data_IF_684913052562
#
_entry.id   IF_684913052562
#
_cell.length_a   1.000
_cell.length_b   1.000
_cell.length_c   1.000
_cell.angle_alpha   90.00
_cell.angle_beta   90.00
_cell.angle_gamma   90.00
#
_symmetry.space_group_name_H-M   'P 1'
#
loop_
_entity.id
_entity.type
_entity.pdbx_description
1 polymer ?
#
# COMPACT_ATOMS: atom_id res chain seq x y z
N UNK A 1 3.59 -12.06 17.40
CA UNK A 1 3.64 -11.28 16.61
C UNK A 1 3.31 -10.57 15.70
N UNK A 2 2.60 -9.50 16.05
CA UNK A 2 1.89 -8.41 14.78
C UNK A 2 2.93 -8.08 13.55
N UNK A 3 1.59 -8.12 12.52
CA UNK A 3 2.66 -8.37 10.96
C UNK A 3 2.26 -6.61 10.73
N UNK A 4 3.45 -6.52 9.89
CA UNK A 4 3.42 -4.65 9.99
C UNK A 4 2.77 -4.63 8.08
N UNK A 5 2.11 -2.95 8.23
CA UNK A 5 1.68 -2.78 6.95
C UNK A 5 2.26 -1.37 6.89
N UNK A 6 2.61 -0.64 5.29
CA UNK A 6 2.60 0.21 5.15
C UNK A 6 2.01 0.48 4.89
N UNK A 7 1.27 1.78 4.95
CA UNK A 7 0.26 2.79 4.04
C UNK A 7 0.79 3.62 3.39
N UNK A 8 0.69 4.02 2.40
CA UNK A 8 0.99 5.34 1.36
C UNK A 8 -0.10 6.02 0.68
N UNK A 9 -0.20 7.13 1.32
CA UNK A 9 -1.39 8.11 0.68
C UNK A 9 -0.93 9.48 0.89
N UNK A 10 -1.28 10.15 0.51
CA UNK A 10 -1.00 11.66 0.07
C UNK A 10 -2.12 12.46 1.41
N UNK A 11 -2.93 11.59 1.61
CA UNK A 11 -4.48 11.91 2.09
C UNK A 11 -3.99 11.68 3.88
N UNK A 12 -4.20 12.51 4.54
CA UNK A 12 -3.79 12.13 6.04
C UNK A 12 -4.89 11.64 6.65
N UNK A 13 -5.81 12.48 6.56
CA UNK A 13 -7.34 11.86 6.84
C UNK A 13 -7.76 10.43 6.35
N UNK A 14 -7.12 10.01 4.93
CA UNK A 14 -7.24 8.53 4.84
C UNK A 14 -6.35 7.79 5.54
N UNK A 15 -5.33 8.07 4.98
CA UNK A 15 -3.94 7.23 6.00
C UNK A 15 -4.76 7.31 7.72
N UNK A 16 -5.18 8.15 8.02
CA UNK A 16 -5.80 7.82 9.72
C UNK A 16 -6.86 6.97 10.05
N UNK A 17 -8.01 7.15 9.09
CA UNK A 17 -8.97 6.39 8.84
C UNK A 17 -8.34 4.70 8.53
N UNK A 18 -7.71 4.51 7.41
CA UNK A 18 -7.28 2.85 7.15
C UNK A 18 -6.29 2.49 8.29
N UNK A 19 -5.53 3.77 9.20
CA UNK A 19 -4.94 2.95 10.47
C UNK A 19 -5.46 2.28 11.32
N UNK A 20 -6.36 3.23 11.38
CA UNK A 20 -7.17 2.77 12.59
C UNK A 20 -7.90 1.61 12.77
N UNK A 21 -8.47 1.05 11.51
CA UNK A 21 -9.02 0.02 11.08
C UNK A 21 -7.78 -1.08 10.82
N UNK A 22 -6.44 -0.56 10.65
CA UNK A 22 -5.70 -1.75 10.47
C UNK A 22 -5.37 -2.50 12.01
N UNK A 23 -5.11 -1.73 13.13
CA UNK A 23 -4.52 -1.42 14.42
C UNK A 23 -5.65 -2.28 14.98
N UNK A 24 -6.99 -1.92 14.37
CA UNK A 24 -7.89 -2.83 15.22
C UNK A 24 -8.19 -4.28 14.91
N UNK A 25 -7.52 -4.30 14.04
CA UNK A 25 -7.67 -5.79 13.62
C UNK A 25 -6.16 -6.46 13.32
N UNK A 26 -5.58 -5.54 14.32
CA UNK A 26 -4.30 -6.54 15.17
C UNK A 26 -3.11 -6.11 14.49
N UNK A 27 -2.79 -5.28 13.35
CA UNK A 27 -1.90 -4.87 12.67
C UNK A 27 -0.65 -4.00 13.21
N UNK A 28 0.27 -3.75 13.13
CA UNK A 28 1.22 -2.80 13.51
C UNK A 28 1.24 -1.97 11.77
N UNK A 29 1.01 -0.62 11.89
CA UNK A 29 1.07 0.52 10.62
C UNK A 29 2.51 1.23 10.81
N UNK A 30 2.89 1.46 9.42
CA UNK A 30 3.84 2.72 8.96
C UNK A 30 3.40 3.22 8.08
N UNK A 31 3.07 4.92 8.65
CA UNK A 31 2.55 5.83 7.53
C UNK A 31 3.45 6.23 7.26
N UNK A 32 3.15 6.34 5.10
CA UNK A 32 4.53 7.85 4.50
C UNK A 32 2.79 8.19 3.45
N UNK A 33 4.06 9.85 3.49
CA UNK A 33 2.60 10.70 2.49
C UNK A 33 2.94 10.32 1.45
N UNK A 34 4.08 10.11 0.40
CA UNK A 34 4.17 9.60 -0.85
C UNK A 34 4.88 8.62 -1.06
N UNK A 35 5.41 8.48 -2.26
CA UNK A 35 6.27 7.77 -2.71
C UNK A 35 7.57 7.66 -1.80
N UNK A 36 8.14 8.87 -1.83
CA UNK A 36 9.57 9.03 -1.68
C UNK A 36 9.74 8.76 -0.58
N UNK A 37 8.67 9.33 0.41
CA UNK A 37 8.52 8.93 1.90
C UNK A 37 8.76 7.90 2.16
N UNK A 38 7.52 6.88 1.54
CA UNK A 38 7.90 5.38 1.79
C UNK A 38 8.94 4.90 1.32
N UNK A 39 9.86 5.27 0.38
CA UNK A 39 10.89 4.78 -0.04
C UNK A 39 11.60 4.70 1.58
N UNK A 40 11.68 5.79 2.27
CA UNK A 40 12.91 5.86 3.16
C UNK A 40 11.98 4.78 4.36
N UNK A 41 11.35 4.64 4.16
CA UNK A 41 10.30 3.59 5.07
C UNK A 41 11.29 1.81 4.84
N UNK A 42 11.57 2.11 3.78
CA UNK A 42 11.85 0.80 2.95
C UNK A 42 13.35 0.75 3.42
N UNK A 43 13.68 0.44 4.51
CA UNK A 43 15.13 0.77 5.03
C UNK A 43 15.65 -0.74 6.28
N UNK A 44 15.13 -2.17 5.62
CA UNK A 44 15.46 -3.39 6.11
C UNK A 44 14.38 -3.65 6.91
N UNK A 45 13.64 -2.93 7.50
CA UNK A 45 12.22 -3.62 8.52
C UNK A 45 11.52 -4.33 7.61
N UNK A 46 11.03 -5.07 8.91
CA UNK A 46 10.07 -6.35 8.38
C UNK A 46 8.52 -5.98 8.20
N UNK A 47 8.52 -5.91 6.18
CA UNK A 47 6.97 -5.33 6.10
C UNK A 47 6.52 -6.14 5.17
N UNK A 48 4.91 -6.98 5.61
CA UNK A 48 4.51 -8.23 5.54
C UNK A 48 3.71 -7.33 4.47
N UNK A 49 3.06 -5.83 3.77
CA UNK A 49 2.22 -6.13 2.62
C UNK A 49 2.46 -4.29 2.78
N UNK A 50 2.18 -3.79 1.26
CA UNK A 50 1.89 -2.54 1.22
C UNK A 50 0.26 -1.82 0.83
N UNK A 51 0.00 -0.94 1.37
CA UNK A 51 -0.80 -0.65 0.76
C UNK A 51 -0.62 1.03 -0.12
N UNK A 52 -0.83 0.95 -1.34
CA UNK A 52 -0.42 2.63 -1.88
C UNK A 52 -0.99 3.48 -2.91
N UNK A 53 -1.24 4.71 -2.66
CA UNK A 53 -2.20 5.52 -3.48
C UNK A 53 -1.70 5.54 -4.73
N UNK A 54 -2.10 5.55 -6.23
CA UNK A 54 -1.55 5.68 -6.96
C UNK A 54 -1.17 7.20 -7.60
N UNK A 55 -2.06 8.31 -6.96
CA UNK A 55 -1.85 9.49 -7.74
C UNK A 55 -1.49 10.34 -6.01
N UNK A 56 -0.11 10.13 -6.11
CA UNK A 56 0.71 11.25 -4.88
C UNK A 56 1.99 12.16 -5.21
N UNK A 57 1.85 13.27 -4.83
CA UNK A 57 3.01 14.03 -5.13
C UNK A 57 4.40 13.99 -4.58
N UNK A 58 5.10 13.86 -5.96
CA UNK A 58 6.84 13.63 -5.52
C UNK A 58 7.06 12.53 -6.06
N UNK A 59 6.74 11.15 -5.95
CA UNK A 59 6.91 10.12 -6.46
C UNK A 59 5.40 9.34 -6.39
N UNK A 60 4.45 8.95 -7.67
CA UNK A 60 3.31 8.38 -7.38
C UNK A 60 3.08 6.72 -7.20
N UNK A 61 2.43 6.35 -6.56
CA UNK A 61 2.35 4.98 -6.00
C UNK A 61 2.74 4.00 -7.21
N UNK A 62 2.95 3.87 -8.82
CA UNK A 62 3.26 2.88 -9.63
C UNK A 62 4.93 2.75 -9.86
N UNK A 63 5.36 4.06 -9.83
CA UNK A 63 6.99 4.34 -9.59
C UNK A 63 7.57 4.17 -8.54
N UNK A 64 6.75 3.98 -7.57
CA UNK A 64 7.35 3.49 -6.06
C UNK A 64 7.10 2.25 -6.15
N UNK A 65 6.19 1.51 -6.55
CA UNK A 65 6.25 -0.15 -6.35
C UNK A 65 7.07 -0.48 -7.31
N UNK A 66 7.46 0.58 -8.54
CA UNK A 66 8.49 -0.19 -9.44
C UNK A 66 9.70 -0.10 -8.34
N UNK A 67 10.55 0.82 -7.77
CA UNK A 67 11.22 0.78 -7.10
C UNK A 67 11.56 -0.03 -6.04
N UNK A 68 9.76 -0.05 -5.08
CA UNK A 68 10.61 -1.04 -4.04
C UNK A 68 10.82 -2.56 -4.15
N UNK A 69 10.20 -2.55 -5.68
CA UNK A 69 10.29 -4.61 -5.91
C UNK A 69 11.84 -4.90 -6.47
N UNK A 70 12.40 -3.53 -6.70
CA UNK A 70 14.22 -3.55 -7.03
C UNK A 70 14.83 -4.06 -5.93
N UNK A 71 14.19 -3.84 -4.83
CA UNK A 71 14.50 -3.87 -3.48
C UNK A 71 14.94 -5.28 -3.22
N UNK A 72 16.17 -6.12 -2.95
CA UNK A 72 16.09 -7.96 -2.66
C UNK A 72 14.84 -7.64 -1.28
N UNK A 73 14.67 -7.01 -0.41
CA UNK A 73 14.12 -7.33 0.86
C UNK A 73 12.33 -7.02 0.42
N UNK A 74 12.26 -6.44 -0.47
CA UNK A 74 10.59 -6.20 -0.68
C UNK A 74 10.15 -7.05 -1.94
N UNK A 75 11.07 -7.19 -2.58
CA UNK A 75 10.93 -7.86 -3.69
C UNK A 75 9.23 -8.48 -3.89
N UNK A 76 8.85 -9.70 -2.73
CA UNK A 76 8.20 -10.11 -3.05
C UNK A 76 6.71 -9.82 -1.81
N UNK A 77 7.15 -8.96 -1.28
CA UNK A 77 5.76 -8.10 -0.44
C UNK A 77 4.67 -7.83 -1.13
N UNK A 78 3.49 -8.22 -0.96
CA UNK A 78 2.50 -8.05 -1.72
C UNK A 78 1.93 -6.38 -1.88
N UNK A 79 1.49 -5.84 -2.99
CA UNK A 79 0.82 -4.68 -2.88
C UNK A 79 -0.53 -4.56 -3.50
N UNK A 80 -1.45 -3.92 -2.60
CA UNK A 80 -2.70 -3.43 -2.87
C UNK A 80 -2.67 -2.00 -2.70
N UNK A 81 -3.03 -1.56 -4.59
CA UNK A 81 -3.18 -0.28 -4.89
C UNK A 81 -4.65 0.24 -4.80
N UNK A 82 -4.89 1.77 -4.10
CA UNK A 82 -5.78 2.46 -3.97
C UNK A 82 -6.23 3.62 -5.21
N UNK A 83 -7.60 3.29 -5.89
CA UNK A 83 -7.28 3.69 -7.18
C UNK A 83 -8.74 4.32 -6.98
N UNK A 84 -9.13 5.49 -8.11
CA UNK A 84 -10.32 5.95 -7.98
C UNK A 84 -10.64 5.46 -9.71
N UNK A 85 -12.26 5.50 -9.82
CA UNK A 85 -12.74 4.80 -10.86
C UNK A 85 -11.96 5.52 -12.44
N UNK A 86 -11.56 6.93 -11.85
CA UNK A 86 -11.20 7.52 -13.30
C UNK A 86 -9.40 6.98 -13.60
N UNK A 87 -9.28 6.02 -12.69
CA UNK A 87 -7.54 5.43 -12.81
C UNK A 87 -7.86 4.14 -13.36
N UNK A 88 -8.62 3.29 -13.93
CA UNK A 88 -8.81 2.20 -14.09
C UNK A 88 -7.70 1.94 -15.07
N UNK A 89 -7.17 2.61 -16.05
CA UNK A 89 -6.20 2.94 -17.22
C UNK A 89 -4.45 2.60 -16.16
N UNK A 90 -4.63 3.24 -15.69
CA UNK A 90 -3.29 2.50 -14.73
C UNK A 90 -3.43 1.38 -14.17
N UNK A 91 -4.42 0.57 -14.28
CA UNK A 91 -4.19 -0.80 -13.29
C UNK A 91 -3.71 -1.71 -13.96
N UNK A 92 -2.85 -2.03 -15.54
CA UNK A 92 -2.00 -2.45 -16.34
C UNK A 92 -1.08 -2.51 -15.93
N UNK A 93 -1.12 -0.85 -15.76
CA UNK A 93 0.53 -0.29 -15.43
C UNK A 93 1.24 -0.87 -13.68
N UNK A 94 0.16 -0.71 -12.92
CA UNK A 94 0.23 -1.16 -11.92
C UNK A 94 0.51 -2.92 -11.61
N UNK A 95 -0.36 -3.64 -12.19
CA UNK A 95 0.00 -4.92 -12.35
C UNK A 95 1.08 -5.40 -12.73
N UNK A 96 1.69 -4.93 -13.82
CA UNK A 96 2.80 -4.85 -14.34
C UNK A 96 4.13 -4.39 -13.59
N UNK A 97 3.86 -3.38 -12.73
CA UNK A 97 4.85 -3.54 -11.61
C UNK A 97 4.84 -3.89 -10.40
N UNK A 98 4.18 -4.55 -10.45
CA UNK A 98 4.13 -5.73 -9.44
C UNK A 98 2.81 -5.95 -8.27
N UNK A 99 1.68 -4.80 -8.39
CA UNK A 99 0.76 -5.20 -7.43
C UNK A 99 0.05 -6.24 -7.68
N UNK A 100 -0.54 -6.87 -6.45
CA UNK A 100 -1.54 -7.92 -6.00
C UNK A 100 -3.07 -7.65 -6.35
N UNK A 101 -3.23 -6.48 -5.85
CA UNK A 101 -5.09 -6.12 -5.74
C UNK A 101 -5.21 -4.82 -5.89
N UNK A 102 -6.26 -4.66 -6.15
CA UNK A 102 -7.01 -3.43 -6.41
C UNK A 102 -8.24 -3.04 -5.51
N UNK A 103 -8.17 -1.47 -4.82
CA UNK A 103 -8.89 -1.52 -4.14
C UNK A 103 -9.87 0.52 -4.45
N UNK A 104 -11.27 0.07 -5.07
CA UNK A 104 -11.44 1.46 -5.61
C UNK A 104 -11.68 2.60 -4.79
N UNK A 105 -11.47 3.80 -4.28
CA UNK A 105 -11.82 4.65 -3.84
C UNK A 105 -13.56 5.08 -4.31
N UNK A 106 -14.47 5.33 -3.55
CA UNK A 106 -14.15 5.38 -1.89
C UNK A 106 -14.65 4.00 -1.65
N UNK A 107 -14.06 3.25 -0.32
CA UNK A 107 -14.28 2.01 0.01
C UNK A 107 -14.82 1.61 1.65
N UNK A 108 -15.19 0.84 1.97
CA UNK A 108 -15.58 0.40 3.29
C UNK A 108 -14.11 -0.14 3.66
N UNK A 109 -13.93 0.41 4.94
CA UNK A 109 -13.00 -0.39 5.46
C UNK A 109 -12.72 -1.65 5.74
N UNK A 110 -14.53 -2.66 5.74
CA UNK A 110 -14.03 -4.24 5.79
C UNK A 110 -13.76 -4.53 4.52
N UNK A 111 -13.87 -3.87 3.50
CA UNK A 111 -13.32 -3.96 2.04
C UNK A 111 -11.88 -4.34 2.14
N UNK A 112 -10.96 -2.99 2.52
CA UNK A 112 -10.11 -3.20 2.75
C UNK A 112 -9.33 -4.25 3.81
N UNK A 113 -9.85 -4.57 5.21
CA UNK A 113 -9.65 -5.34 5.81
C UNK A 113 -9.34 -6.90 5.04
N UNK A 114 -10.56 -7.33 4.65
CA UNK A 114 -10.72 -8.51 3.56
C UNK A 114 -9.93 -8.42 2.55
N UNK A 115 -9.30 -7.82 1.93
CA UNK A 115 -7.95 -7.56 0.66
C UNK A 115 -6.71 -7.98 1.13
N UNK A 116 -6.45 -7.09 2.53
CA UNK A 116 -5.56 -7.58 3.74
C UNK A 116 -5.54 -9.10 4.04
N UNK A 117 -6.07 -9.23 4.46
CA UNK A 117 -6.38 -10.49 5.23
C UNK A 117 -5.94 -11.91 4.15
N UNK A 118 -6.36 -11.89 3.20
CA UNK A 118 -6.30 -12.31 1.13
C UNK A 118 -4.62 -12.78 1.32
N UNK A 119 -4.25 -11.54 1.49
CA UNK A 119 -3.26 -11.33 0.86
C UNK A 119 -1.50 -11.43 1.57
N UNK A 120 -1.97 -10.48 3.05
CA UNK A 120 -0.73 -10.57 3.82
C UNK A 120 0.05 -11.37 3.91
N UNK A 121 1.55 -11.62 3.78
CA UNK A 121 2.36 -12.24 4.24
C UNK A 121 2.36 -13.17 5.48
N UNK A 122 2.33 -13.98 5.48
CA UNK A 122 2.74 -15.12 6.41
C UNK A 122 3.56 -14.46 7.78
#
# INVERSE_FOLDING_TARGET
>A
VAKTILIVDDSASLRQVVSIALKGAGYDVIEARDGQDALTKLNGQRIHLIISDVNMPNMDGISFVKEAKQLPAYKFTPVIMLTTESQESKMAEGKAAGAKAWVVKPFQPAQMLDAVSKLIMP
#
